data_IF_091844940283
#
_entry.id   IF_091844940283
#
_cell.length_a   1.000
_cell.length_b   1.000
_cell.length_c   1.000
_cell.angle_alpha   90.00
_cell.angle_beta   90.00
_cell.angle_gamma   90.00
#
_symmetry.space_group_name_H-M   'P 1'
#
loop_
_entity.id
_entity.type
_entity.pdbx_description
1 polymer ?
#
# COMPACT_ATOMS: atom_id res chain seq x y z
N UNK A 1 -5.28 42.38 -0.64
CA UNK A 1 -3.69 41.03 -1.30
C UNK A 1 -3.29 40.40 -0.47
N UNK A 2 -3.07 41.02 1.02
CA UNK A 2 -2.61 39.80 1.73
C UNK A 2 -3.07 38.89 2.09
N UNK A 3 -4.80 38.89 2.49
CA UNK A 3 -5.59 37.85 2.65
C UNK A 3 -5.76 36.39 2.06
N UNK A 4 -5.25 36.85 0.47
CA UNK A 4 -5.44 36.08 -0.32
C UNK A 4 -3.82 35.25 -0.56
N UNK A 5 -2.93 36.31 -0.13
CA UNK A 5 -1.49 35.10 0.13
C UNK A 5 -1.50 34.14 1.40
N UNK A 6 -2.15 34.83 2.71
CA UNK A 6 -2.11 33.55 3.53
C UNK A 6 -3.27 32.74 3.72
N UNK A 7 -4.23 32.74 2.81
CA UNK A 7 -5.20 31.52 2.31
C UNK A 7 -4.49 30.62 1.43
N UNK A 8 -3.61 31.41 0.92
CA UNK A 8 -2.78 30.24 -0.63
C UNK A 8 -1.57 29.17 0.62
N UNK A 9 -0.66 29.94 1.93
CA UNK A 9 -0.12 29.08 2.10
C UNK A 9 -0.72 28.42 3.20
N UNK A 10 -1.73 28.45 3.93
CA UNK A 10 -2.45 27.75 4.89
C UNK A 10 -3.00 26.66 3.65
N UNK A 11 -3.58 26.81 2.29
CA UNK A 11 -4.07 26.02 1.64
C UNK A 11 -3.09 24.87 1.28
N UNK A 12 -1.89 24.93 1.02
CA UNK A 12 -0.52 24.12 0.69
C UNK A 12 0.11 23.51 2.05
N UNK A 13 0.31 24.25 3.28
CA UNK A 13 0.02 23.39 4.68
C UNK A 13 -0.81 22.20 4.58
N UNK A 14 -2.27 22.49 4.56
CA UNK A 14 -3.29 21.67 4.36
C UNK A 14 -3.11 20.49 3.80
N UNK A 15 -2.43 20.20 2.23
CA UNK A 15 -1.99 19.55 1.50
C UNK A 15 -0.71 18.41 2.03
N UNK A 16 0.19 19.69 2.06
CA UNK A 16 1.49 18.77 3.13
C UNK A 16 1.04 17.91 4.26
N UNK A 17 0.37 18.41 5.15
CA UNK A 17 0.20 17.74 6.32
C UNK A 17 -0.81 16.50 6.02
N UNK A 18 -1.65 16.72 5.29
CA UNK A 18 -2.31 15.13 4.60
C UNK A 18 -1.21 14.60 4.11
N UNK A 19 -0.89 14.85 3.16
CA UNK A 19 0.05 14.12 2.15
C UNK A 19 1.32 13.05 2.85
N UNK A 20 1.61 13.70 4.39
CA UNK A 20 2.62 13.46 5.62
C UNK A 20 1.57 12.11 6.25
N UNK A 21 0.24 12.44 6.15
CA UNK A 21 -0.62 11.46 7.13
C UNK A 21 -0.95 10.05 6.38
N UNK A 22 -0.58 10.14 4.78
CA UNK A 22 -1.08 9.06 3.77
C UNK A 22 0.27 8.61 3.70
N UNK A 23 1.48 8.98 4.15
CA UNK A 23 2.66 8.50 3.14
C UNK A 23 3.05 7.33 4.84
N UNK A 24 2.80 8.25 6.18
CA UNK A 24 3.41 7.31 7.41
C UNK A 24 2.47 6.31 7.74
N UNK A 25 1.36 6.01 7.64
CA UNK A 25 -0.06 5.23 7.79
C UNK A 25 0.09 3.70 6.93
N UNK A 26 1.09 3.43 6.67
CA UNK A 26 1.63 1.89 5.70
C UNK A 26 1.80 0.87 6.74
N UNK A 27 0.73 -0.63 7.16
CA UNK A 27 1.47 -1.37 7.98
C UNK A 27 1.48 -2.83 6.70
N UNK A 28 2.54 -3.53 7.22
CA UNK A 28 2.91 -4.48 6.83
C UNK A 28 0.98 -5.78 7.17
N UNK A 29 0.60 -6.21 6.18
CA UNK A 29 -0.82 -7.29 6.58
C UNK A 29 -0.59 -8.65 6.33
N UNK A 30 0.54 -8.91 5.28
CA UNK A 30 0.46 -10.45 4.69
C UNK A 30 1.90 -10.21 4.36
N UNK A 31 2.90 -11.70 3.97
CA UNK A 31 3.65 -11.81 3.60
C UNK A 31 3.78 -13.36 2.65
N UNK A 32 3.46 -12.64 1.23
CA UNK A 32 3.08 -14.22 0.62
C UNK A 32 4.47 -14.30 -0.07
N UNK A 33 5.18 -15.53 -0.34
CA UNK A 33 6.00 -16.13 -1.05
C UNK A 33 5.65 -17.00 -2.17
N UNK A 34 6.37 -16.73 -3.65
CA UNK A 34 6.54 -16.61 -4.82
C UNK A 34 4.92 -16.19 -5.52
N UNK A 35 5.26 -16.10 -7.06
CA UNK A 35 4.30 -15.22 -7.58
C UNK A 35 2.64 -15.13 -7.44
N UNK A 36 2.96 -16.64 -7.60
CA UNK A 36 1.37 -17.06 -7.64
C UNK A 36 0.44 -16.76 -6.40
N UNK A 37 0.99 -16.69 -5.05
CA UNK A 37 0.29 -16.21 -3.72
C UNK A 37 0.56 -14.98 -3.81
N UNK A 38 1.53 -13.97 -4.45
CA UNK A 38 1.63 -12.60 -4.47
C UNK A 38 -0.05 -11.91 -5.25
N UNK A 39 -0.10 -12.76 -6.53
CA UNK A 39 -0.75 -12.23 -7.26
C UNK A 39 -2.33 -12.45 -6.17
N UNK A 40 -2.66 -13.67 -5.90
CA UNK A 40 -3.85 -14.14 -5.75
C UNK A 40 -4.16 -13.30 -4.14
N UNK A 41 -3.11 -12.95 -3.64
CA UNK A 41 -3.66 -11.62 -2.44
C UNK A 41 -4.10 -10.23 -2.80
N UNK A 42 -3.15 -9.89 -4.03
CA UNK A 42 -3.39 -8.45 -4.42
C UNK A 42 -4.88 -8.31 -5.43
N UNK A 43 -4.93 -9.49 -5.94
CA UNK A 43 -6.05 -9.50 -6.37
C UNK A 43 -7.40 -9.05 -5.34
N UNK A 44 -7.40 -10.32 -4.53
CA UNK A 44 -8.67 -10.13 -3.25
C UNK A 44 -8.35 -8.38 -2.85
N UNK A 45 -7.07 -8.09 -2.27
CA UNK A 45 -7.19 -6.69 -2.05
C UNK A 45 -8.15 -5.91 -3.37
N UNK A 46 -7.55 -5.82 -4.70
CA UNK A 46 -8.06 -5.28 -5.83
C UNK A 46 -10.01 -4.78 -6.21
N UNK A 47 -9.85 -6.65 -5.84
CA UNK A 47 -11.43 -6.58 -5.38
C UNK A 47 -12.43 -5.79 -4.96
N UNK A 48 -11.85 -5.31 -3.67
CA UNK A 48 -12.66 -4.96 -2.67
C UNK A 48 -11.72 -3.43 -2.95
N UNK A 49 -11.20 -3.19 -3.67
CA UNK A 49 -10.93 -1.97 -4.15
C UNK A 49 -9.85 -0.45 -3.12
N UNK A 50 -9.10 -2.18 -2.10
CA UNK A 50 -8.04 -1.74 -1.60
C UNK A 50 -6.49 -0.93 -2.23
N UNK A 51 -6.19 0.26 -1.91
CA UNK A 51 -5.05 0.35 -2.11
C UNK A 51 -3.61 -0.56 -1.42
N UNK A 52 -2.53 -0.69 -1.79
CA UNK A 52 -1.49 -1.28 -1.47
C UNK A 52 -0.59 -1.29 -1.68
N UNK A 53 0.67 -1.28 -1.06
CA UNK A 53 2.35 -1.23 -1.66
C UNK A 53 2.70 -2.37 -1.83
N UNK A 54 3.85 -2.76 -2.61
CA UNK A 54 4.33 -4.28 -2.30
C UNK A 54 5.86 -3.44 -1.98
N UNK A 55 6.58 -4.10 -1.32
CA UNK A 55 8.44 -4.40 -1.07
C UNK A 55 8.69 -5.74 -1.88
N UNK A 56 9.52 -5.66 -3.05
CA UNK A 56 9.94 -6.82 -3.40
C UNK A 56 11.57 -6.53 -3.78
N UNK A 57 12.35 -7.43 -3.45
CA UNK A 57 14.03 -7.12 -3.69
C UNK A 57 14.14 -6.83 -4.70
N UNK A 58 15.53 -5.59 -4.90
CA UNK A 58 15.64 -5.00 -5.54
C UNK A 58 16.47 -5.96 -6.87
N UNK A 59 16.59 -7.35 -6.23
CA UNK A 59 17.90 -8.33 -7.28
C UNK A 59 16.78 -9.20 -7.58
N UNK A 60 15.60 -9.24 -8.48
CA UNK A 60 15.10 -10.00 -9.36
C UNK A 60 15.54 -10.56 -10.25
N UNK A 61 16.73 -10.75 -10.52
CA UNK A 61 17.42 -11.70 -11.51
C UNK A 61 17.23 -12.79 -11.97
N UNK A 62 15.86 -13.21 -11.66
CA UNK A 62 14.35 -14.61 -11.37
C UNK A 62 14.29 -15.25 -12.62
N UNK A 63 15.61 -16.20 -12.94
CA UNK A 63 15.51 -17.83 -13.39
C UNK A 63 13.81 -18.38 -13.35
N UNK A 64 13.15 -18.38 -13.76
CA UNK A 64 11.59 -18.95 -13.94
C UNK A 64 10.83 -19.95 -13.06
N UNK A 65 12.33 -20.88 -12.27
CA UNK A 65 12.12 -22.22 -11.92
C UNK A 65 12.25 -22.44 -10.31
N UNK A 66 12.32 -21.31 -9.46
CA UNK A 66 12.20 -21.59 -8.21
C UNK A 66 11.54 -19.69 -7.37
N UNK A 67 10.26 -19.68 -7.56
CA UNK A 67 10.37 -18.45 -7.09
C UNK A 67 9.85 -18.69 -5.44
N UNK A 68 11.15 -18.22 -4.77
CA UNK A 68 11.01 -18.35 -3.52
C UNK A 68 11.08 -16.46 -3.16
N UNK A 69 10.96 -15.99 -3.85
CA UNK A 69 10.60 -14.46 -3.33
C UNK A 69 9.84 -13.86 -2.80
N UNK A 70 10.15 -13.46 -1.67
CA UNK A 70 9.09 -12.85 -0.40
C UNK A 70 8.39 -11.44 -1.17
N UNK A 71 7.19 -11.31 -0.56
CA UNK A 71 6.01 -10.11 -1.45
C UNK A 71 5.58 -9.89 -0.22
N UNK A 72 6.28 -8.64 0.62
CA UNK A 72 5.71 -7.83 1.73
C UNK A 72 4.81 -7.08 1.09
N UNK A 73 3.67 -7.12 1.96
CA UNK A 73 2.24 -6.48 1.14
C UNK A 73 2.15 -5.54 2.61
N UNK A 74 1.68 -4.44 2.05
CA UNK A 74 1.42 -3.44 2.94
C UNK A 74 0.29 -2.53 2.33
N UNK A 75 -0.57 -2.01 3.63
CA UNK A 75 -2.29 -1.22 3.10
C UNK A 75 -1.98 -0.31 4.18
N UNK A 76 -2.64 0.74 3.77
CA UNK A 76 -3.08 1.77 4.71
C UNK A 76 -3.54 1.55 6.06
N UNK A 77 -3.60 1.81 7.34
CA UNK A 77 -3.58 1.42 8.68
C UNK A 77 -5.02 1.75 8.23
N UNK A 78 -5.72 2.56 8.15
CA UNK A 78 -7.50 3.00 7.94
C UNK A 78 -7.91 1.78 7.33
N UNK A 79 -7.30 0.99 6.65
CA UNK A 79 -7.77 -0.39 5.46
C UNK A 79 -7.31 -1.29 6.05
N UNK A 80 -6.55 -1.43 7.05
CA UNK A 80 -6.25 -2.73 7.92
C UNK A 80 -7.30 -3.79 8.57
N UNK A 81 -8.30 -3.21 8.39
CA UNK A 81 -9.45 -4.23 9.06
C UNK A 81 -10.24 -4.64 7.54
N UNK A 82 -10.36 -3.93 7.05
CA UNK A 82 -11.21 -4.43 5.54
C UNK A 82 -10.04 -4.99 4.65
N UNK A 83 -8.97 -4.83 4.98
CA UNK A 83 -7.36 -5.96 3.90
C UNK A 83 -7.73 -7.05 4.79
N UNK A 84 -7.51 -7.63 6.52
CA UNK A 84 -7.94 -8.63 6.64
C UNK A 84 -8.97 -9.39 6.43
N UNK A 85 -10.12 -8.47 6.52
CA UNK A 85 -11.35 -9.07 5.99
C UNK A 85 -11.79 -9.46 4.68
N UNK A 86 -11.11 -8.90 3.74
CA UNK A 86 -10.87 -9.12 2.06
C UNK A 86 -9.80 -10.34 2.14
N UNK A 87 -8.89 -10.62 2.83
CA UNK A 87 -8.14 -11.98 2.84
C UNK A 87 -8.85 -12.90 3.74
N UNK A 88 -9.29 -13.43 4.54
CA UNK A 88 -10.39 -13.94 5.28
C UNK A 88 -11.27 -14.80 5.23
N UNK A 89 -11.94 -14.07 3.74
CA UNK A 89 -13.29 -14.33 2.95
C UNK A 89 -12.53 -14.99 1.61
N UNK A 90 -12.46 -16.49 1.81
CA UNK A 90 -11.59 -17.25 1.36
C UNK A 90 -13.02 -17.88 0.47
#
# INVERSE_FOLDING_TARGET
>A
MWIGVSCLILFVGVISTMQIVINRNWKCIYTAYGYQNYFKIIGQLKQKGISYKTKIPMNLRVGRYYDNTQYDIYVKKDLEHKAIEALNHQ
#
